data_IF_744325363445
#
_entry.id   IF_744325363445
#
_cell.length_a   1.000
_cell.length_b   1.000
_cell.length_c   1.000
_cell.angle_alpha   90.00
_cell.angle_beta   90.00
_cell.angle_gamma   90.00
#
_symmetry.space_group_name_H-M   'P 1'
#
loop_
_entity.id
_entity.type
_entity.pdbx_description
1 polymer ?
#
# COMPACT_ATOMS: atom_id res chain seq x y z
N UNK A 1 0.57 -5.34 15.22
CA UNK A 1 1.92 -5.14 13.85
C UNK A 1 3.24 -4.61 15.06
N UNK A 2 4.00 -5.55 15.15
CA UNK A 2 5.14 -5.28 15.84
C UNK A 2 6.19 -4.34 16.03
N UNK A 3 6.15 -3.96 14.64
CA UNK A 3 7.01 -2.47 14.59
C UNK A 3 6.33 -1.23 13.92
N UNK A 4 6.34 -0.40 15.31
CA UNK A 4 5.50 1.20 15.41
C UNK A 4 6.55 1.36 14.55
N UNK A 5 8.40 1.28 14.70
CA UNK A 5 8.78 2.20 13.96
C UNK A 5 8.32 2.90 12.35
N UNK A 6 8.05 1.18 12.13
CA UNK A 6 7.48 1.26 10.56
C UNK A 6 6.20 2.08 10.02
N UNK A 7 5.39 2.19 10.92
CA UNK A 7 3.79 2.55 10.90
C UNK A 7 4.05 4.26 10.92
N UNK A 8 5.18 4.46 12.09
CA UNK A 8 5.41 6.34 12.45
C UNK A 8 6.52 6.22 10.67
N UNK A 9 7.43 5.84 10.26
CA UNK A 9 8.31 6.35 9.10
C UNK A 9 7.21 6.58 8.15
N UNK A 10 6.07 5.77 7.33
CA UNK A 10 5.12 6.26 6.91
C UNK A 10 4.52 7.02 7.02
N UNK A 11 3.59 7.22 8.12
CA UNK A 11 3.61 8.65 8.72
C UNK A 11 3.63 9.74 8.31
N UNK A 12 5.15 9.66 9.06
CA UNK A 12 5.80 10.80 8.85
C UNK A 12 5.91 11.11 7.29
N UNK A 13 6.44 9.95 6.36
CA UNK A 13 6.69 11.13 4.47
C UNK A 13 5.32 10.99 4.46
N UNK A 14 3.92 10.47 4.57
CA UNK A 14 3.10 10.66 4.25
C UNK A 14 2.65 12.38 4.33
N UNK A 15 2.74 12.64 5.56
CA UNK A 15 2.55 14.03 6.13
C UNK A 15 3.36 14.83 5.57
N UNK A 16 4.63 14.53 5.30
CA UNK A 16 5.76 15.49 4.61
C UNK A 16 5.39 15.43 2.99
N UNK A 17 4.89 14.40 1.79
CA UNK A 17 4.34 14.28 0.38
C UNK A 17 2.57 15.21 0.83
N UNK A 18 1.73 15.54 2.22
CA UNK A 18 0.87 16.55 2.10
C UNK A 18 1.16 17.67 1.89
N UNK A 19 2.53 18.30 3.02
CA UNK A 19 2.65 19.37 2.49
C UNK A 19 3.20 20.07 1.83
N UNK A 20 3.23 19.03 0.98
CA UNK A 20 3.60 19.70 -0.21
C UNK A 20 2.54 19.98 -1.23
N UNK A 21 1.90 20.97 -0.83
CA UNK A 21 0.29 21.50 -1.80
C UNK A 21 0.49 21.58 -3.52
N UNK A 22 1.86 21.27 -4.02
CA UNK A 22 2.51 21.54 -5.42
C UNK A 22 1.70 20.77 -6.56
N UNK A 23 1.79 19.57 -5.86
CA UNK A 23 1.74 18.34 -6.65
C UNK A 23 0.40 17.03 -6.23
N UNK A 24 -0.58 16.67 -7.15
CA UNK A 24 -1.55 14.88 -6.69
C UNK A 24 -1.25 14.32 -6.57
N UNK A 25 -0.97 13.16 -5.14
CA UNK A 25 -0.73 12.44 -4.82
C UNK A 25 -0.20 10.87 -6.28
N UNK A 26 -0.87 11.53 -6.83
CA UNK A 26 -0.97 10.76 -8.25
C UNK A 26 0.36 11.26 -9.44
N UNK A 27 0.83 12.30 -9.05
CA UNK A 27 2.29 12.98 -9.65
C UNK A 27 2.90 11.94 -9.24
N UNK A 28 4.25 11.58 -10.67
CA UNK A 28 5.00 10.73 -10.71
C UNK A 28 5.97 11.16 -9.78
N UNK A 29 6.34 12.24 -8.79
CA UNK A 29 6.92 12.60 -7.73
C UNK A 29 6.65 12.04 -6.68
N UNK A 30 5.23 12.31 -6.22
CA UNK A 30 4.63 11.55 -5.31
C UNK A 30 4.72 10.00 -5.50
N UNK A 31 4.60 9.58 -6.45
CA UNK A 31 4.63 8.32 -6.40
C UNK A 31 5.84 7.49 -6.15
N UNK A 32 7.14 8.49 -7.12
CA UNK A 32 8.82 7.96 -6.74
C UNK A 32 9.22 8.11 -5.54
N UNK A 33 8.24 8.73 -4.26
CA UNK A 33 8.70 9.31 -2.94
C UNK A 33 7.88 7.74 -2.35
N UNK A 34 6.85 7.28 -2.46
CA UNK A 34 6.16 6.11 -1.75
C UNK A 34 6.72 4.77 -2.18
N UNK A 35 6.85 4.68 -3.45
CA UNK A 35 8.00 3.36 -4.10
C UNK A 35 9.29 3.44 -3.54
N UNK A 36 9.90 4.62 -3.32
CA UNK A 36 11.19 4.49 -2.27
C UNK A 36 11.10 3.94 -0.87
N UNK A 37 9.88 4.21 -0.20
CA UNK A 37 9.52 4.50 0.85
C UNK A 37 8.85 2.74 1.05
N UNK A 38 8.18 2.25 0.20
CA UNK A 38 7.97 0.99 0.25
C UNK A 38 9.41 0.22 0.18
N UNK A 39 10.41 0.41 -0.77
CA UNK A 39 11.70 -0.29 -1.48
C UNK A 39 12.13 -0.30 0.03
N UNK A 40 12.08 0.72 1.09
CA UNK A 40 13.45 1.10 1.92
C UNK A 40 12.83 0.03 3.62
N UNK A 41 11.19 0.09 3.59
CA UNK A 41 10.47 -0.59 4.62
C UNK A 41 9.96 -2.04 4.25
N UNK A 42 9.77 -2.55 3.17
CA UNK A 42 9.22 -3.77 2.86
C UNK A 42 9.75 -4.41 1.43
N UNK A 43 11.11 -3.69 0.86
CA UNK A 43 11.89 -4.30 0.41
C UNK A 43 13.01 -5.80 0.90
N UNK A 44 12.88 -5.10 2.10
CA UNK A 44 13.83 -6.67 2.82
C UNK A 44 12.85 -7.50 3.36
N UNK A 45 11.49 -7.42 2.98
CA UNK A 45 10.47 -8.74 3.30
C UNK A 45 11.01 -9.78 2.37
N UNK A 46 10.94 -11.04 3.32
CA UNK A 46 10.99 -12.43 2.47
C UNK A 46 10.28 -13.37 3.40
N UNK A 47 9.34 -13.67 2.04
CA UNK A 47 9.90 -13.75 0.68
C UNK A 47 9.00 -12.07 0.23
N UNK A 48 9.57 -11.96 -0.92
CA UNK A 48 9.44 -10.36 -1.91
C UNK A 48 7.59 -11.10 -2.85
N UNK A 49 7.62 -9.95 -2.52
CA UNK A 49 6.02 -9.31 -2.92
C UNK A 49 6.16 -10.33 -5.29
N UNK A 50 6.05 -10.80 -5.80
CA UNK A 50 6.80 -11.08 -6.86
C UNK A 50 5.65 -10.38 -8.33
N UNK A 51 5.61 -9.70 -8.89
CA UNK A 51 5.22 -8.98 -9.87
C UNK A 51 5.14 -9.49 -11.30
N UNK A 52 4.18 -10.56 -11.78
CA UNK A 52 4.19 -10.94 -13.30
C UNK A 52 3.72 -9.86 -14.18
N UNK A 53 4.33 -10.23 -15.31
CA UNK A 53 3.47 -8.97 -16.73
C UNK A 53 5.18 -8.64 -17.61
N UNK A 54 4.32 -8.08 -18.70
CA UNK A 54 5.78 -7.82 -19.55
C UNK A 54 6.61 -7.10 -19.64
N UNK A 55 7.59 -7.50 -19.48
CA UNK A 55 9.64 -6.77 -19.27
C UNK A 55 9.38 -5.26 -19.85
N UNK A 56 8.89 -4.93 -20.53
CA UNK A 56 8.84 -3.68 -21.55
C UNK A 56 8.64 -2.69 -20.18
N UNK A 57 6.95 -3.11 -20.05
CA UNK A 57 6.33 -2.14 -18.92
C UNK A 57 7.13 -2.44 -17.35
N UNK A 58 7.68 -3.56 -16.94
CA UNK A 58 8.12 -3.51 -16.08
C UNK A 58 9.51 -3.10 -15.51
N UNK A 59 10.45 -2.93 -16.77
CA UNK A 59 11.47 -2.41 -16.85
C UNK A 59 11.35 -0.94 -16.62
N UNK A 60 10.23 -0.54 -16.89
CA UNK A 60 9.81 1.03 -16.61
C UNK A 60 9.80 1.98 -15.37
N UNK A 61 10.83 2.53 -14.61
CA UNK A 61 11.15 2.97 -13.40
C UNK A 61 9.66 3.29 -12.85
N UNK A 62 9.10 4.09 -13.67
CA UNK A 62 7.84 5.27 -13.29
C UNK A 62 6.51 3.82 -13.36
N UNK A 63 6.54 2.88 -13.82
CA UNK A 63 5.38 2.02 -13.69
C UNK A 63 6.34 1.04 -12.35
N UNK A 64 7.13 0.74 -11.86
CA UNK A 64 7.60 -0.19 -10.56
C UNK A 64 7.53 1.04 -9.33
N UNK A 65 7.48 2.60 -9.83
CA UNK A 65 7.28 3.15 -8.18
C UNK A 65 5.61 3.03 -8.63
N UNK A 66 4.59 3.16 -9.69
CA UNK A 66 3.71 3.27 -9.28
C UNK A 66 2.63 1.44 -8.38
N UNK A 67 3.37 0.35 -9.35
CA UNK A 67 3.06 -0.73 -8.24
C UNK A 67 3.75 -0.64 -6.84
N UNK A 68 4.88 -0.22 -6.73
CA UNK A 68 5.12 -0.03 -5.32
C UNK A 68 4.23 0.94 -4.34
N UNK A 69 3.98 1.88 -4.62
CA UNK A 69 2.78 2.86 -4.12
C UNK A 69 1.76 1.95 -4.20
N UNK A 70 0.77 1.55 -5.28
CA UNK A 70 -0.53 0.97 -4.91
C UNK A 70 -0.18 -0.64 -3.94
N UNK A 71 1.30 -1.14 -3.60
CA UNK A 71 1.19 -2.23 -3.01
C UNK A 71 1.53 -1.65 -1.26
N UNK A 72 1.96 -0.30 -1.16
CA UNK A 72 1.93 0.05 0.05
C UNK A 72 0.70 0.62 0.57
N UNK A 73 -0.32 1.11 -0.08
CA UNK A 73 -1.69 1.46 -0.01
C UNK A 73 -2.33 0.29 0.61
N UNK A 74 -2.57 -1.16 0.11
CA UNK A 74 -2.81 -2.26 0.41
C UNK A 74 -2.38 -2.38 1.84
N UNK A 75 -1.17 -2.10 2.08
CA UNK A 75 -0.23 -2.65 3.28
C UNK A 75 -1.16 -1.89 4.52
N UNK A 76 -1.50 -0.47 4.23
CA UNK A 76 -2.17 0.87 4.71
C UNK A 76 -3.28 0.11 5.06
N UNK A 77 -4.38 -0.38 4.16
CA UNK A 77 -5.70 -0.65 4.30
C UNK A 77 -5.76 -1.42 5.17
N UNK A 78 -5.22 -3.00 5.30
CA UNK A 78 -4.95 -4.07 5.93
C UNK A 78 -4.59 -3.78 7.35
N UNK A 79 -3.53 -2.37 7.65
CA UNK A 79 -3.51 -2.17 8.63
C UNK A 79 -4.60 -1.66 9.98
N UNK A 80 -5.28 -0.76 8.58
CA UNK A 80 -6.54 0.04 9.03
C UNK A 80 -7.24 -1.25 9.53
N UNK A 81 -7.91 -1.88 8.78
CA UNK A 81 -8.13 -3.06 8.65
C UNK A 81 -8.08 -3.80 10.37
N UNK A 82 -7.02 -4.24 10.42
CA UNK A 82 -6.61 -4.80 11.97
C UNK A 82 -6.78 -3.95 12.84
N UNK A 83 -6.50 -2.76 12.99
CA UNK A 83 -6.85 -1.72 13.94
C UNK A 83 -8.10 -1.69 14.44
N UNK A 84 -9.24 -1.44 13.37
CA UNK A 84 -10.51 -1.71 13.76
C UNK A 84 -10.91 -3.00 14.36
N UNK A 85 -10.08 -4.03 14.89
CA UNK A 85 -10.53 -5.64 15.23
C UNK A 85 -10.79 -6.38 13.89
N UNK A 86 -10.49 -6.17 12.52
CA UNK A 86 -10.39 -6.95 11.67
C UNK A 86 -9.10 -8.06 11.56
N UNK A 87 -9.62 -9.72 11.57
CA UNK A 87 -8.89 -10.24 11.76
C UNK A 87 -9.13 -11.47 10.75
N UNK A 88 -8.42 -12.09 9.97
CA UNK A 88 -7.76 -13.18 8.55
C UNK A 88 -9.33 -14.17 8.92
N UNK A 89 -9.80 -14.22 10.13
CA UNK A 89 -10.60 -15.50 10.20
C UNK A 89 -12.21 -14.62 9.58
N UNK A 90 -12.47 -13.69 10.03
CA UNK A 90 -13.03 -12.45 9.37
C UNK A 90 -13.84 -12.40 7.69
N UNK A 91 -12.84 -12.49 6.99
CA UNK A 91 -12.78 -12.93 5.51
C UNK A 91 -12.65 -14.61 5.35
N UNK A 92 -12.58 -15.04 6.03
CA UNK A 92 -12.90 -16.70 5.65
C UNK A 92 -14.22 -16.81 6.15
N UNK A 93 -14.84 -17.00 7.46
CA UNK A 93 -15.99 -16.70 7.83
C UNK A 93 -17.53 -16.21 7.59
N UNK A 94 -17.03 -14.92 7.34
CA UNK A 94 -17.87 -13.73 6.59
C UNK A 94 -18.04 -13.31 5.62
N UNK A 95 -17.62 -14.21 4.11
CA UNK A 95 -17.20 -14.23 3.22
C UNK A 95 -18.87 -13.28 2.40
N UNK A 96 -20.16 -14.24 2.70
CA UNK A 96 -21.27 -13.74 2.33
C UNK A 96 -21.42 -12.00 2.85
N UNK A 97 -21.78 -12.32 3.52
CA UNK A 97 -21.53 -10.89 4.80
C UNK A 97 -21.11 -9.63 3.91
N UNK A 98 -19.37 -9.74 3.49
CA UNK A 98 -18.30 -8.84 3.13
C UNK A 98 -19.02 -8.53 2.01
N UNK A 99 -19.36 -9.62 0.91
CA UNK A 99 -19.60 -9.37 -0.54
C UNK A 99 -20.91 -8.54 -0.44
N UNK A 100 -21.94 -8.86 0.18
CA UNK A 100 -23.45 -8.00 0.39
C UNK A 100 -23.14 -6.61 0.32
N UNK A 101 -22.20 -6.03 1.89
CA UNK A 101 -21.67 -5.15 1.97
C UNK A 101 -20.98 -4.48 1.00
N UNK A 102 -20.77 -5.11 0.43
CA UNK A 102 -19.02 -4.26 -1.06
C UNK A 102 -20.38 -3.79 -1.96
N UNK A 103 -21.38 -5.17 -2.07
CA UNK A 103 -22.69 -5.24 -3.16
C UNK A 103 -23.37 -3.72 -2.84
N UNK A 104 -23.50 -2.99 -1.59
CA UNK A 104 -24.32 -2.03 -1.06
C UNK A 104 -23.78 -0.87 -1.38
N UNK A 105 -22.37 -0.92 -1.26
CA UNK A 105 -21.38 0.68 -1.10
C UNK A 105 -20.91 1.38 -2.48
N UNK A 106 -20.87 -0.02 -3.55
CA UNK A 106 -20.87 0.17 -5.32
C UNK A 106 -21.92 0.52 -5.72
#
# INVERSE_FOLDING_TARGET
MKNQDFLSQILNEINEIKKQNFFEISHSNSLARLGELYKSTLGELNPRIMVRGEQLYLSNQHTANHIRALLLSGIRAVSLWKSQGGKTWHLLLNKKQSLKLIETFI
#
